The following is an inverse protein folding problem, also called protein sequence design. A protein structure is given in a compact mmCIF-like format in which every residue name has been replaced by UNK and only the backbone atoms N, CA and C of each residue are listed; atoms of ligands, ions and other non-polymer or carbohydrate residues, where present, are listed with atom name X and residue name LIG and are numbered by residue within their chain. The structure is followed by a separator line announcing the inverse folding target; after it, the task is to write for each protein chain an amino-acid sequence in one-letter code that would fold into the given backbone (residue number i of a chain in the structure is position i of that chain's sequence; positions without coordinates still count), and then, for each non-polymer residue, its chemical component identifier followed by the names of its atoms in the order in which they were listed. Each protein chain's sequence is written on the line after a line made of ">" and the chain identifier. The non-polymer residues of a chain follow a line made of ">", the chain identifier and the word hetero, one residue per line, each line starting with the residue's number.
data_IF_324985562573
#
_entry.id   IF_324985562573
#
_cell.length_a   1.000
_cell.length_b   1.000
_cell.length_c   1.000
_cell.angle_alpha   90.00
_cell.angle_beta   90.00
_cell.angle_gamma   90.00
#
_symmetry.space_group_name_H-M   'P 1'
#
loop_
_entity.id
_entity.type
_entity.pdbx_description
1 polymer ?
#
# COMPACT_ATOMS: atom_id res chain seq x y z
N UNK A 1 -13.48 3.95 -17.73
CA UNK A 1 -14.24 4.81 -18.32
C UNK A 1 -15.06 6.13 -17.65
N UNK A 2 -15.26 6.09 -16.25
CA UNK A 2 -15.70 7.08 -15.67
C UNK A 2 -14.69 8.28 -14.98
N UNK A 3 -13.53 7.09 -14.63
CA UNK A 3 -12.20 7.74 -14.19
C UNK A 3 -11.54 8.96 -15.36
N UNK A 4 -10.83 8.35 -16.57
CA UNK A 4 -10.61 8.73 -17.89
C UNK A 4 -11.53 9.84 -18.56
N UNK A 5 -12.97 9.66 -17.97
CA UNK A 5 -13.97 10.42 -18.50
C UNK A 5 -13.53 11.86 -17.89
N UNK A 6 -13.33 11.92 -16.73
CA UNK A 6 -13.60 12.70 -15.50
C UNK A 6 -12.13 13.40 -15.30
N UNK A 7 -11.04 12.81 -15.48
CA UNK A 7 -9.29 13.57 -16.35
C UNK A 7 -9.49 14.30 -17.69
N UNK A 8 -10.72 13.81 -18.57
CA UNK A 8 -10.51 14.68 -19.46
C UNK A 8 -11.26 16.14 -19.72
N UNK A 9 -12.08 15.93 -18.68
CA UNK A 9 -13.23 17.04 -17.82
C UNK A 9 -12.21 18.32 -17.32
N UNK A 10 -11.38 17.94 -16.19
CA UNK A 10 -10.44 18.66 -15.99
C UNK A 10 -9.73 19.39 -16.25
N UNK A 11 -8.86 18.91 -17.68
CA UNK A 11 -8.48 19.35 -18.36
C UNK A 11 -8.63 20.49 -19.32
N UNK A 12 -10.08 20.45 -19.51
CA UNK A 12 -11.23 21.39 -20.34
C UNK A 12 -11.28 22.44 -19.11
N UNK A 13 -11.54 22.39 -17.66
CA UNK A 13 -11.68 23.25 -16.56
C UNK A 13 -10.49 24.12 -16.39
N UNK A 14 -8.88 23.76 -16.90
CA UNK A 14 -7.88 23.94 -16.31
C UNK A 14 -7.23 24.96 -17.27
N UNK A 15 -8.13 25.29 -18.57
CA UNK A 15 -7.62 26.61 -18.44
C UNK A 15 -8.66 27.81 -18.39
N UNK A 16 -9.86 27.37 -17.99
CA UNK A 16 -10.49 28.53 -17.70
C UNK A 16 -10.71 28.99 -16.18
N UNK A 17 -10.44 28.35 -15.23
CA UNK A 17 -10.15 28.35 -13.63
C UNK A 17 -9.35 27.39 -12.87
N UNK A 18 -7.74 27.86 -12.88
CA UNK A 18 -7.02 27.21 -12.41
C UNK A 18 -6.95 27.19 -11.22
N UNK A 19 -7.14 27.91 -10.21
CA UNK A 19 -7.57 27.73 -9.06
C UNK A 19 -8.27 26.25 -8.93
N UNK A 20 -9.27 26.42 -9.11
CA UNK A 20 -10.48 24.92 -8.89
C UNK A 20 -10.08 23.99 -9.65
N UNK A 21 -9.45 23.96 -10.42
CA UNK A 21 -8.74 22.71 -10.66
C UNK A 21 -7.62 22.23 -10.21
N UNK A 22 -6.90 23.36 -9.43
CA UNK A 22 -5.96 22.90 -7.99
C UNK A 22 -6.59 22.08 -6.59
N UNK A 23 -7.97 22.82 -6.45
CA UNK A 23 -8.79 22.43 -5.52
C UNK A 23 -9.15 21.46 -5.71
N UNK A 24 -9.97 20.58 -7.24
CA UNK A 24 -10.22 19.38 -7.40
C UNK A 24 -9.35 18.45 -7.24
N UNK A 25 -7.87 18.53 -7.80
CA UNK A 25 -6.77 17.96 -7.51
C UNK A 25 -6.52 17.20 -6.07
N UNK A 26 -6.27 18.57 -5.29
CA UNK A 26 -6.56 18.02 -4.07
C UNK A 26 -7.61 17.32 -3.64
N UNK A 27 -8.73 17.29 -3.92
CA UNK A 27 -10.11 17.00 -3.04
C UNK A 27 -9.82 15.37 -3.49
N UNK A 28 -9.46 15.17 -4.96
CA UNK A 28 -9.27 13.87 -6.11
C UNK A 28 -7.84 13.22 -5.24
N UNK A 29 -6.83 13.87 -5.09
CA UNK A 29 -6.23 13.08 -4.21
C UNK A 29 -5.97 12.93 -2.69
N UNK A 30 -6.62 13.73 -2.19
CA UNK A 30 -7.69 13.15 -0.76
C UNK A 30 -8.34 12.00 -0.73
N UNK A 31 -8.01 11.13 -0.11
CA UNK A 31 -9.05 9.81 0.39
C UNK A 31 -10.75 10.09 0.13
N UNK A 32 -10.80 10.81 -1.17
CA UNK A 32 -12.49 10.60 -1.27
C UNK A 32 -13.42 9.00 -1.44
N UNK A 33 -11.90 8.34 -1.85
CA UNK A 33 -12.40 6.67 -1.73
C UNK A 33 -11.64 5.99 -0.40
N UNK A 34 -12.34 5.92 0.91
CA UNK A 34 -12.28 5.52 1.77
C UNK A 34 -11.84 3.84 1.82
N UNK A 35 -12.62 3.55 0.59
CA UNK A 35 -12.44 1.62 -0.11
C UNK A 35 -10.94 1.65 -0.21
N UNK A 36 -9.71 2.31 -0.03
CA UNK A 36 -8.48 1.54 -0.06
C UNK A 36 -7.72 1.78 1.47
N UNK A 37 -8.04 2.34 2.39
CA UNK A 37 -8.25 2.24 4.05
C UNK A 37 -9.01 0.87 4.47
N UNK A 38 -10.70 1.19 3.64
CA UNK A 38 -11.07 0.27 4.07
C UNK A 38 -10.83 -1.69 3.71
N UNK A 39 -10.22 -1.52 2.63
CA UNK A 39 -9.66 -2.63 2.10
C UNK A 39 -8.31 -3.38 3.05
N UNK A 40 -7.63 -1.91 3.38
CA UNK A 40 -6.25 -2.22 4.37
C UNK A 40 -6.52 -2.50 5.53
N UNK A 41 -7.50 -2.00 6.12
CA UNK A 41 -8.24 -2.78 7.12
C UNK A 41 -9.13 -3.77 7.76
N UNK A 42 -9.46 -4.23 6.71
CA UNK A 42 -10.13 -5.52 6.41
C UNK A 42 -8.95 -6.74 6.40
N UNK A 43 -8.34 -6.31 5.83
CA UNK A 43 -6.61 -7.32 5.49
C UNK A 43 -6.19 -7.23 7.13
N UNK A 44 -6.64 -6.18 8.08
CA UNK A 44 -5.45 -5.96 9.41
C UNK A 44 -6.25 -6.68 9.96
N UNK A 45 -7.63 -6.88 10.24
CA UNK A 45 -8.99 -7.78 10.79
C UNK A 45 -8.70 -9.01 10.41
N UNK A 46 -8.25 -9.59 9.40
CA UNK A 46 -8.12 -11.07 9.21
C UNK A 46 -6.76 -11.26 9.84
N UNK A 47 -5.82 -10.58 9.48
CA UNK A 47 -4.80 -10.94 10.05
C UNK A 47 -4.22 -11.25 11.61
N UNK A 48 -5.12 -9.94 12.55
CA UNK A 48 -5.16 -10.10 13.73
C UNK A 48 -6.00 -11.43 14.27
N UNK A 49 -7.43 -11.78 13.63
CA UNK A 49 -7.97 -12.42 13.50
C UNK A 49 -7.75 -14.11 13.70
N UNK A 50 -7.32 -14.29 12.30
CA UNK A 50 -6.21 -15.16 11.90
C UNK A 50 -5.37 -15.90 12.87
N UNK A 51 -4.94 -14.88 13.32
CA UNK A 51 -3.39 -15.54 13.99
C UNK A 51 -3.62 -15.18 15.83
N UNK A 52 -5.06 -14.85 15.79
CA UNK A 52 -5.50 -14.74 17.25
C UNK A 52 -4.23 -14.28 18.75
N UNK A 53 -3.52 -13.16 18.06
CA UNK A 53 -2.37 -13.53 18.76
C UNK A 53 -1.79 -11.97 19.31
N UNK A 54 -1.23 -11.47 20.44
CA UNK A 54 -1.05 -10.47 20.90
C UNK A 54 -0.16 -9.95 20.76
N UNK A 55 0.38 -9.21 19.26
CA UNK A 55 1.76 -9.25 18.82
C UNK A 55 1.91 -7.65 18.71
N UNK A 56 3.28 -7.76 18.82
CA UNK A 56 3.94 -5.89 19.02
C UNK A 56 3.41 -5.30 18.29
N UNK A 57 3.37 -3.98 17.67
CA UNK A 57 2.66 -2.92 16.98
C UNK A 57 3.51 -2.67 15.48
N UNK A 58 4.83 -3.05 15.59
CA UNK A 58 5.81 -3.18 14.55
C UNK A 58 5.69 -4.68 13.62
N UNK A 59 6.15 -5.57 14.39
CA UNK A 59 5.68 -6.45 13.52
C UNK A 59 3.89 -6.85 12.91
N UNK A 60 3.73 -6.68 13.25
CA UNK A 60 1.88 -6.45 12.58
C UNK A 60 2.09 -5.64 11.53
N UNK A 61 2.89 -4.23 11.70
CA UNK A 61 2.84 -3.31 10.54
C UNK A 61 3.08 -3.68 9.61
N UNK A 62 4.17 -4.42 9.44
CA UNK A 62 5.20 -5.35 8.58
C UNK A 62 4.50 -6.07 8.64
N UNK A 63 3.80 -7.06 8.92
CA UNK A 63 2.93 -8.21 7.79
C UNK A 63 1.60 -7.85 7.39
N UNK A 64 0.83 -6.67 7.71
CA UNK A 64 -0.13 -6.18 7.03
C UNK A 64 0.29 -5.30 5.83
N UNK A 65 1.12 -4.75 5.84
CA UNK A 65 1.89 -4.10 5.03
C UNK A 65 2.30 -5.10 3.48
N UNK A 66 2.88 -6.25 3.70
CA UNK A 66 3.05 -7.46 3.53
C UNK A 66 1.66 -8.36 3.00
N UNK A 67 0.80 -8.41 3.56
CA UNK A 67 -0.92 -8.44 3.14
C UNK A 67 -1.75 -7.68 1.84
N UNK A 68 -1.68 -5.98 2.07
CA UNK A 68 -2.08 -5.48 1.23
C UNK A 68 -1.19 -5.39 0.21
N UNK A 69 -0.04 -5.42 0.12
CA UNK A 69 1.17 -5.55 -1.03
C UNK A 69 1.45 -6.69 -1.30
N UNK A 70 0.37 -7.59 -1.54
CA UNK A 70 0.70 -8.99 -1.71
C UNK A 70 0.75 -9.20 -3.20
N UNK A 71 0.37 -8.78 -3.82
CA UNK A 71 0.43 -8.48 -5.54
C UNK A 71 1.65 -8.33 -6.17
N UNK A 72 2.06 -7.12 -4.93
CA UNK A 72 3.48 -7.17 -5.41
C UNK A 72 4.73 -8.29 -4.69
N UNK A 73 4.17 -8.68 -3.50
CA UNK A 73 5.52 -9.57 -3.39
C UNK A 73 5.19 -11.31 -4.24
N UNK A 74 3.63 -11.64 -4.55
CA UNK A 74 4.04 -12.15 -5.47
C UNK A 74 4.62 -12.45 -6.78
N UNK A 75 5.28 -11.32 -7.08
CA UNK A 75 6.16 -11.11 -8.04
C UNK A 75 7.55 -11.36 -7.56
N UNK A 76 7.92 -11.12 -6.33
CA UNK A 76 9.11 -11.03 -5.61
C UNK A 76 9.56 -12.47 -5.66
N UNK A 77 11.51 -13.28 -6.06
CA UNK A 77 11.26 -14.72 -6.13
C UNK A 77 11.80 -14.22 -4.57
N UNK A 78 11.20 -15.61 -4.27
CA UNK A 78 11.42 -16.05 -2.42
C UNK A 78 12.50 -16.38 -2.18
N UNK A 79 13.73 -17.16 -3.32
CA UNK A 79 14.72 -18.07 -3.38
C UNK A 79 15.77 -16.75 -3.17
N UNK A 80 15.78 -15.40 -4.05
CA UNK A 80 16.52 -14.13 -3.76
C UNK A 80 16.48 -13.91 -2.87
N UNK A 81 15.11 -14.20 -1.96
CA UNK A 81 14.72 -12.98 -0.75
C UNK A 81 15.74 -14.06 0.35
N UNK A 82 15.94 -15.45 0.21
CA UNK A 82 16.54 -16.11 1.41
C UNK A 82 17.99 -15.89 1.14
N UNK A 83 18.44 -16.13 -0.30
CA UNK A 83 20.49 -16.17 -0.33
C UNK A 83 20.44 -14.47 0.24
N UNK A 84 19.51 -13.42 -0.57
CA UNK A 84 19.89 -12.09 0.42
C UNK A 84 19.84 -12.02 1.82
N UNK A 85 19.09 -12.87 2.65
CA UNK A 85 18.83 -12.79 4.18
C UNK A 85 19.94 -13.85 4.82
N UNK A 86 20.15 -14.90 3.98
CA UNK A 86 21.33 -15.81 4.44
C UNK A 86 22.62 -15.01 4.36
N UNK A 87 22.56 -13.46 3.47
CA UNK A 87 23.82 -13.22 3.44
C UNK A 87 24.13 -12.05 4.62
N UNK A 88 22.91 -11.36 4.62
CA UNK A 88 22.80 -10.51 6.06
C UNK A 88 23.18 -10.75 6.93
N UNK A 89 22.45 -12.19 7.36
CA UNK A 89 22.55 -12.94 8.97
C UNK A 89 24.34 -13.51 8.86
N UNK A 90 25.13 -13.49 7.88
CA UNK A 90 26.45 -13.98 7.93
C UNK A 90 27.56 -13.16 8.85
N UNK A 91 27.31 -12.36 9.94
CA UNK A 91 27.64 -12.26 11.27
C UNK A 91 28.51 -13.73 11.80
N UNK A 92 28.94 -14.22 11.29
CA UNK A 92 29.93 -15.46 11.74
C UNK A 92 30.53 -15.34 13.17
N UNK A 93 29.26 -16.00 14.12
CA UNK A 93 29.51 -16.48 15.12
C UNK A 93 30.84 -17.35 15.00
N UNK A 94 31.84 -17.22 15.18
CA UNK A 94 33.21 -18.26 15.24
C UNK A 94 33.30 -18.50 16.82
N UNK A 95 32.62 -19.90 17.04
CA UNK A 95 32.52 -20.96 18.25
C UNK A 95 34.17 -21.66 18.05
#
# INVERSE_FOLDING_TARGET
>A
ILSLMLVTLIEKLELVFPNLVIALRILLTLPVSITSGERSFSKLKLIKNYLRSTMGQDRLSDLALISIESSLCDSLDINDIIDDFANLKTRRVNI
#
